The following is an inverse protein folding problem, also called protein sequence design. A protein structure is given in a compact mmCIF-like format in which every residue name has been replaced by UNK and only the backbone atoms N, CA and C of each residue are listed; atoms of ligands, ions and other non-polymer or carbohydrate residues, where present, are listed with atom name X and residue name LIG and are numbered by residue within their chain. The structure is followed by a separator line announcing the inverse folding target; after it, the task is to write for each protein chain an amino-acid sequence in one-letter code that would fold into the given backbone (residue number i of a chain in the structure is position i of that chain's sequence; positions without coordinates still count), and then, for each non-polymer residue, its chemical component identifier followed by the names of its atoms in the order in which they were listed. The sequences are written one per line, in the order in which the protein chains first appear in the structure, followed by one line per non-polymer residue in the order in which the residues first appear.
data_IF_761914322739
#
_entry.id   IF_761914322739
#
_cell.length_a   1.000
_cell.length_b   1.000
_cell.length_c   1.000
_cell.angle_alpha   90.00
_cell.angle_beta   90.00
_cell.angle_gamma   90.00
#
_symmetry.space_group_name_H-M   'P 1'
#
loop_
_entity.id
_entity.type
_entity.pdbx_description
1 polymer ?
#
# COMPACT_ATOMS: atom_id res chain seq x y z
N UNK A 1 -15.78 65.05 16.72
CA UNK A 1 -14.65 65.83 15.76
C UNK A 1 -13.43 65.89 16.67
N UNK A 2 -12.12 66.16 15.42
CA UNK A 2 -12.28 65.46 14.54
C UNK A 2 -10.75 64.75 14.29
N UNK A 3 -10.33 63.77 13.08
CA UNK A 3 -9.23 63.16 12.76
C UNK A 3 -8.33 62.67 13.04
N UNK A 4 -7.77 61.37 13.25
CA UNK A 4 -6.60 61.28 12.54
C UNK A 4 -6.39 60.05 11.69
N UNK A 5 -5.78 60.05 11.05
CA UNK A 5 -5.05 59.32 9.65
C UNK A 5 -4.40 57.91 9.83
N UNK A 6 -4.56 56.98 9.14
CA UNK A 6 -4.14 55.56 9.60
C UNK A 6 -3.66 55.06 8.63
N UNK A 7 -2.92 54.98 7.88
CA UNK A 7 -2.48 54.10 6.47
C UNK A 7 -3.17 53.23 6.75
N UNK A 8 -3.35 52.19 5.29
CA UNK A 8 -3.64 50.82 4.83
C UNK A 8 -2.20 50.36 4.27
N UNK A 9 -1.63 49.62 4.37
CA UNK A 9 -0.39 48.86 3.62
C UNK A 9 -1.28 47.60 2.99
N UNK A 10 -1.74 47.72 1.87
CA UNK A 10 -1.97 46.73 0.84
C UNK A 10 -0.72 46.23 0.82
N UNK A 11 -0.90 45.32 0.97
CA UNK A 11 0.20 43.43 0.67
C UNK A 11 -0.84 43.40 -0.55
N UNK A 12 0.33 43.30 -1.33
CA UNK A 12 0.13 42.56 -2.78
C UNK A 12 0.19 40.98 -2.51
N UNK A 13 -1.07 39.84 -2.50
CA UNK A 13 -0.81 38.87 -2.59
C UNK A 13 -0.38 38.35 -4.10
N UNK A 14 0.68 38.00 -4.17
CA UNK A 14 1.22 37.19 -5.21
C UNK A 14 0.11 36.01 -5.89
N UNK A 15 -0.81 35.75 -6.14
CA UNK A 15 -1.75 35.08 -7.09
C UNK A 15 -0.26 33.92 -7.39
N UNK A 16 -0.07 33.13 -6.85
CA UNK A 16 0.68 31.64 -7.16
C UNK A 16 -0.51 31.10 -8.44
N UNK A 17 -0.22 30.95 -9.61
CA UNK A 17 -1.47 30.40 -10.60
C UNK A 17 -2.02 28.69 -10.12
N UNK A 18 -3.21 28.95 -10.33
CA UNK A 18 -3.93 27.53 -10.45
C UNK A 18 -4.00 26.85 -11.30
N UNK A 19 -3.20 26.09 -11.86
CA UNK A 19 -3.04 25.21 -13.36
C UNK A 19 -4.97 25.11 -13.44
N UNK A 20 -5.38 25.56 -14.24
CA UNK A 20 -6.74 25.10 -14.68
C UNK A 20 -6.56 23.78 -15.63
N UNK A 21 -6.97 22.95 -14.98
CA UNK A 21 -6.80 21.67 -15.77
C UNK A 21 -8.36 21.62 -17.16
N UNK A 22 -8.08 22.65 -17.69
CA UNK A 22 -8.74 21.91 -19.09
C UNK A 22 -9.36 20.87 -19.92
N UNK A 23 -10.47 20.18 -18.60
CA UNK A 23 -11.18 19.41 -19.14
C UNK A 23 -11.79 19.71 -20.62
N UNK A 24 -11.63 19.05 -21.31
CA UNK A 24 -12.23 19.01 -22.85
C UNK A 24 -13.68 19.41 -22.57
N UNK A 25 -14.67 20.47 -23.36
CA UNK A 25 -15.90 20.07 -23.39
C UNK A 25 -16.38 18.75 -23.84
N UNK A 26 -15.99 17.64 -24.49
CA UNK A 26 -16.74 16.81 -25.16
C UNK A 26 -16.57 15.74 -23.28
N UNK A 27 -15.80 15.68 -22.45
CA UNK A 27 -15.78 14.87 -20.97
C UNK A 27 -16.92 15.88 -20.22
N UNK A 28 -17.18 16.77 -20.56
CA UNK A 28 -18.21 17.37 -19.48
C UNK A 28 -19.60 17.26 -20.31
N UNK A 29 -19.96 16.90 -21.34
CA UNK A 29 -21.15 16.25 -21.65
C UNK A 29 -21.46 15.14 -21.58
N UNK A 30 -20.11 14.21 -21.45
CA UNK A 30 -20.68 13.07 -21.84
C UNK A 30 -20.78 12.27 -19.97
N UNK A 31 -20.22 13.24 -19.16
CA UNK A 31 -20.36 12.89 -17.65
C UNK A 31 -21.75 13.63 -16.91
N UNK A 32 -22.33 14.36 -17.50
CA UNK A 32 -23.75 14.98 -17.51
C UNK A 32 -24.54 14.23 -17.79
N UNK A 33 -24.49 13.31 -19.73
CA UNK A 33 -25.14 12.89 -20.14
C UNK A 33 -26.23 11.19 -19.15
N UNK A 34 -24.37 10.79 -18.00
CA UNK A 34 -24.88 9.84 -16.98
C UNK A 34 -25.41 10.38 -15.82
N UNK A 35 -25.10 11.10 -15.64
CA UNK A 35 -25.88 12.24 -14.57
C UNK A 35 -27.69 12.47 -14.74
N UNK A 36 -28.06 12.35 -16.20
CA UNK A 36 -29.51 11.97 -16.54
C UNK A 36 -30.07 10.65 -15.80
N UNK A 37 -29.06 9.76 -15.59
CA UNK A 37 -29.36 8.51 -14.98
C UNK A 37 -29.59 9.02 -13.66
N UNK A 38 -30.99 8.60 -13.26
CA UNK A 38 -31.15 9.43 -11.90
C UNK A 38 -31.02 8.26 -10.60
N UNK A 39 -30.11 7.57 -11.03
CA UNK A 39 -29.70 6.35 -9.77
C UNK A 39 -28.51 5.94 -9.55
N UNK A 40 -27.30 7.08 -9.35
CA UNK A 40 -26.36 6.42 -9.15
C UNK A 40 -25.93 8.08 -8.29
N UNK A 41 -25.80 7.85 -6.82
CA UNK A 41 -24.69 9.42 -5.77
C UNK A 41 -24.06 9.48 -6.09
N UNK A 42 -23.14 10.38 -6.08
CA UNK A 42 -21.83 10.96 -5.86
C UNK A 42 -21.16 10.21 -4.81
N UNK A 43 -20.01 9.19 -4.60
CA UNK A 43 -19.45 8.52 -3.10
C UNK A 43 -18.12 9.47 -3.09
N UNK A 44 -17.83 9.47 -3.79
CA UNK A 44 -16.02 9.55 -3.71
C UNK A 44 -14.99 10.05 -5.41
N UNK A 45 -13.89 10.64 -4.80
CA UNK A 45 -13.56 10.03 -6.26
C UNK A 45 -11.49 10.26 -5.50
N UNK A 46 -11.22 9.31 -6.56
CA UNK A 46 -9.74 8.70 -6.24
C UNK A 46 -8.87 9.22 -7.31
N UNK A 47 -7.38 8.86 -7.27
CA UNK A 47 -6.52 9.39 -8.17
C UNK A 47 -6.86 8.74 -9.80
N UNK A 48 -7.07 7.71 -9.32
CA UNK A 48 -7.90 6.48 -10.44
C UNK A 48 -9.12 5.95 -10.84
N UNK A 49 -10.06 6.46 -9.59
CA UNK A 49 -11.59 5.96 -10.70
C UNK A 49 -12.42 7.47 -9.87
N UNK A 50 -13.79 7.40 -10.27
CA UNK A 50 -14.55 7.89 -9.67
C UNK A 50 -15.74 7.09 -9.35
N UNK A 51 -16.15 7.29 -7.85
CA UNK A 51 -17.03 6.52 -7.45
C UNK A 51 -18.80 6.79 -7.05
N UNK A 52 -19.67 5.82 -7.68
CA UNK A 52 -21.04 6.32 -6.95
C UNK A 52 -21.53 5.38 -6.38
N UNK A 53 -22.60 5.32 -5.46
CA UNK A 53 -23.59 4.55 -4.64
C UNK A 53 -24.71 4.52 -5.77
N UNK A 54 -25.45 3.38 -5.79
CA UNK A 54 -26.98 3.28 -6.30
C UNK A 54 -27.98 4.46 -5.23
N UNK A 55 -28.42 5.13 -6.26
CA UNK A 55 -30.01 5.44 -5.31
C UNK A 55 -30.88 5.11 -4.54
N UNK A 56 -30.85 3.51 -4.92
CA UNK A 56 -32.22 2.74 -4.40
C UNK A 56 -30.98 1.08 -4.10
N UNK A 57 -31.87 0.26 -3.42
CA UNK A 57 -30.93 -0.76 -3.38
C UNK A 57 -31.38 -2.01 -4.27
N UNK A 58 -30.94 -2.89 -4.96
CA UNK A 58 -31.53 -4.04 -5.90
C UNK A 58 -32.45 -4.59 -5.39
N UNK A 59 -32.83 -5.89 -6.11
CA UNK A 59 -33.80 -6.69 -6.15
C UNK A 59 -33.22 -7.38 -4.51
N UNK A 60 -32.32 -7.44 -3.74
CA UNK A 60 -31.73 -8.42 -3.03
C UNK A 60 -31.40 -7.26 -1.55
N UNK A 61 -31.84 -6.16 -1.70
CA UNK A 61 -32.08 -5.24 -0.57
C UNK A 61 -30.65 -4.37 -0.32
N UNK A 62 -29.26 -4.61 -1.57
CA UNK A 62 -28.52 -4.24 -1.33
C UNK A 62 -28.08 -3.34 -2.14
N UNK A 63 -27.53 -2.08 -1.79
CA UNK A 63 -26.93 -1.21 -1.98
C UNK A 63 -25.62 -1.17 -3.41
N UNK A 64 -25.56 -0.47 -4.57
CA UNK A 64 -24.53 -1.27 -5.37
C UNK A 64 -23.04 0.32 -5.36
N UNK A 65 -21.96 -0.44 -5.77
CA UNK A 65 -20.70 0.62 -5.78
C UNK A 65 -20.29 1.09 -7.61
N UNK A 66 -20.31 1.50 -8.22
CA UNK A 66 -19.58 1.50 -9.29
C UNK A 66 -18.66 2.17 -8.64
N UNK A 67 -17.61 1.66 -9.67
CA UNK A 67 -16.11 2.14 -9.89
C UNK A 67 -15.77 2.56 -11.06
N UNK A 68 -15.94 3.60 -11.61
CA UNK A 68 -15.44 4.04 -13.19
C UNK A 68 -13.98 4.65 -13.02
N UNK A 69 -13.09 4.01 -13.78
CA UNK A 69 -11.70 4.16 -14.17
C UNK A 69 -11.26 5.38 -14.96
N UNK A 70 -10.81 6.50 -14.57
CA UNK A 70 -10.16 7.28 -14.99
C UNK A 70 -9.50 6.76 -15.92
N UNK A 71 -9.42 7.74 -17.34
CA UNK A 71 -8.40 7.91 -18.37
C UNK A 71 -6.71 8.44 -17.88
N UNK A 72 -5.76 7.36 -18.04
CA UNK A 72 -4.67 7.51 -18.03
C UNK A 72 -3.72 7.45 -18.79
N UNK A 73 -2.27 8.46 -18.98
CA UNK A 73 -1.36 8.13 -19.45
C UNK A 73 -0.15 7.46 -19.67
N UNK A 74 -0.17 6.97 -18.25
CA UNK A 74 0.14 5.60 -17.79
C UNK A 74 -0.58 3.97 -18.03
N UNK A 75 0.61 3.73 -19.16
CA UNK A 75 -0.40 2.25 -19.31
C UNK A 75 0.01 1.03 -18.35
N UNK A 76 0.86 1.27 -17.58
CA UNK A 76 0.58 0.65 -16.06
C UNK A 76 -0.24 0.55 -14.60
N UNK A 77 -0.62 2.17 -14.71
CA UNK A 77 -1.96 2.52 -14.07
C UNK A 77 -3.23 1.79 -15.20
N UNK A 78 -2.89 2.32 -16.42
CA UNK A 78 -4.67 1.79 -17.13
C UNK A 78 -4.42 0.63 -16.98
N UNK A 79 -3.56 -0.75 -16.94
CA UNK A 79 -3.26 -1.90 -16.89
C UNK A 79 -4.00 -2.16 -15.40
N UNK A 80 -3.73 -1.81 -14.32
CA UNK A 80 -3.77 -1.84 -13.00
C UNK A 80 -5.40 -1.62 -13.07
N UNK A 81 -6.18 -0.59 -13.81
CA UNK A 81 -7.62 -0.02 -13.17
C UNK A 81 -8.68 -0.50 -14.16
N UNK A 82 -8.49 -1.62 -14.74
CA UNK A 82 -9.24 -2.61 -15.75
C UNK A 82 -10.30 -2.85 -15.15
N UNK A 83 -11.59 -3.01 -15.70
CA UNK A 83 -12.62 -3.29 -15.08
C UNK A 83 -12.64 -4.16 -14.25
N UNK A 84 -11.89 -5.53 -15.80
CA UNK A 84 -12.33 -6.53 -15.36
C UNK A 84 -10.90 -7.36 -14.26
N UNK A 85 -10.17 -6.53 -14.40
CA UNK A 85 -9.05 -6.95 -13.37
C UNK A 85 -9.64 -6.71 -11.71
N UNK A 86 -10.45 -5.50 -11.81
CA UNK A 86 -11.18 -4.81 -10.25
C UNK A 86 -12.00 -5.91 -9.97
N UNK A 87 -12.94 -6.24 -11.06
CA UNK A 87 -13.80 -7.19 -10.35
C UNK A 87 -13.24 -8.61 -9.55
N UNK A 88 -12.19 -9.31 -10.89
CA UNK A 88 -11.69 -10.64 -10.24
C UNK A 88 -10.63 -10.07 -8.79
N UNK A 89 -9.89 -9.44 -8.67
CA UNK A 89 -9.26 -8.81 -7.47
C UNK A 89 -10.17 -8.36 -6.44
N UNK A 90 -11.66 -7.85 -6.41
CA UNK A 90 -12.71 -7.96 -5.58
C UNK A 90 -13.07 -9.16 -5.12
N UNK A 91 -13.44 -10.51 -5.82
CA UNK A 91 -13.61 -11.00 -5.69
C UNK A 91 -12.79 -12.58 -5.27
N UNK A 92 -11.65 -12.12 -5.19
CA UNK A 92 -10.16 -12.72 -4.82
C UNK A 92 -10.09 -12.96 -3.16
N UNK A 93 -10.27 -11.58 -3.03
CA UNK A 93 -9.75 -10.58 -1.92
C UNK A 93 -11.14 -10.44 -0.94
N UNK A 94 -12.38 -10.37 -1.47
CA UNK A 94 -13.49 -10.39 -0.40
C UNK A 94 -14.60 -11.54 -0.82
N UNK A 95 -14.29 -12.43 -1.09
CA UNK A 95 -14.56 -13.60 -1.55
C UNK A 95 -16.09 -13.60 -0.56
N UNK A 96 -16.81 -14.37 -1.32
CA UNK A 96 -18.81 -14.31 -1.01
C UNK A 96 -18.66 -15.52 0.49
N UNK A 97 -17.33 -16.42 0.10
CA UNK A 97 -17.23 -17.46 1.36
C UNK A 97 -16.90 -16.98 2.56
N UNK A 98 -16.18 -15.71 2.26
CA UNK A 98 -14.92 -15.52 3.49
C UNK A 98 -16.15 -14.08 4.24
N UNK A 99 -16.89 -13.25 3.37
CA UNK A 99 -17.45 -11.86 3.74
C UNK A 99 -19.25 -12.21 3.92
N UNK A 100 -19.46 -13.03 2.81
CA UNK A 100 -20.76 -13.14 3.22
C UNK A 100 -21.49 -11.74 1.89
N UNK A 101 -20.35 -11.39 1.26
CA UNK A 101 -20.76 -10.02 0.54
C UNK A 101 -21.13 -10.32 -1.02
N UNK A 102 -21.95 -10.24 -2.04
CA UNK A 102 -22.34 -10.39 -2.81
C UNK A 102 -21.01 -10.18 -4.50
N UNK A 103 -20.54 -10.95 -5.22
CA UNK A 103 -19.66 -10.75 -5.74
C UNK A 103 -19.45 -9.56 -6.53
N UNK A 104 -18.29 -8.78 -7.02
CA UNK A 104 -18.55 -7.75 -8.31
C UNK A 104 -18.65 -8.64 -9.52
N UNK A 105 -18.89 -7.66 -10.29
CA UNK A 105 -19.44 -7.37 -11.65
C UNK A 105 -18.68 -6.35 -12.48
N UNK A 106 -18.48 -7.24 -13.53
CA UNK A 106 -18.49 -5.81 -14.82
C UNK A 106 -19.45 -5.21 -15.21
N UNK A 107 -19.15 -4.12 -15.94
CA UNK A 107 -20.03 -3.22 -16.30
C UNK A 107 -19.83 -2.31 -17.59
N UNK A 108 -20.56 -1.99 -18.56
CA UNK A 108 -20.08 -1.43 -19.84
C UNK A 108 -19.01 -0.12 -18.91
N UNK A 109 -19.53 0.61 -18.16
CA UNK A 109 -18.71 1.91 -17.67
C UNK A 109 -17.82 1.56 -16.69
N UNK A 110 -17.45 0.67 -16.21
CA UNK A 110 -16.81 0.24 -14.57
C UNK A 110 -17.03 -1.12 -14.19
N UNK A 111 -16.55 -1.51 -12.60
CA UNK A 111 -17.24 -2.34 -12.57
C UNK A 111 -17.68 -1.85 -11.44
N UNK A 112 -19.09 -2.89 -10.45
CA UNK A 112 -19.75 -2.43 -9.87
C UNK A 112 -19.67 -3.88 -8.35
N UNK A 113 -19.34 -2.84 -7.60
CA UNK A 113 -19.18 -3.89 -6.05
C UNK A 113 -20.26 -3.79 -5.02
N UNK A 114 -20.82 -4.40 -4.09
CA UNK A 114 -21.54 -4.32 -2.69
C UNK A 114 -21.22 -3.16 -2.36
N UNK A 115 -22.50 -2.08 -1.85
CA UNK A 115 -21.75 -1.17 -0.98
C UNK A 115 -22.17 -1.67 0.37
N UNK A 116 -21.21 -1.41 1.10
CA UNK A 116 -20.43 -1.91 2.92
C UNK A 116 -21.22 -0.77 3.53
N UNK A 117 -22.78 -1.11 4.32
CA UNK A 117 -23.22 -0.21 4.77
C UNK A 117 -22.89 -0.59 6.43
N UNK A 118 -23.12 0.78 7.34
CA UNK A 118 -22.73 0.35 8.74
C UNK A 118 -21.23 0.04 9.07
N UNK A 119 -20.57 0.85 8.65
CA UNK A 119 -18.37 0.67 8.56
C UNK A 119 -18.43 1.79 9.20
N UNK A 120 -17.13 1.83 10.16
CA UNK A 120 -16.12 2.74 10.43
C UNK A 120 -14.68 2.25 9.28
N UNK A 121 -13.90 3.39 9.21
CA UNK A 121 -12.42 2.53 8.93
C UNK A 121 -11.83 2.28 9.86
N UNK A 122 -11.07 1.22 9.57
CA UNK A 122 -10.45 0.42 9.65
C UNK A 122 -9.28 0.89 10.86
N UNK A 123 -8.99 0.13 11.95
CA UNK A 123 -7.96 0.99 12.85
C UNK A 123 -6.56 0.07 11.98
N UNK A 124 -5.18 0.95 12.37
CA UNK A 124 -3.99 0.18 11.97
C UNK A 124 -3.62 -1.23 12.17
N UNK A 125 -4.00 -1.54 13.21
CA UNK A 125 -4.12 -3.26 13.68
C UNK A 125 -5.09 -4.06 12.81
N UNK A 126 -6.42 -3.43 12.86
CA UNK A 126 -7.15 -4.29 11.83
C UNK A 126 -6.28 -4.17 10.52
N UNK A 127 -6.27 -2.92 9.64
CA UNK A 127 -5.61 -2.78 8.20
C UNK A 127 -4.57 -3.63 7.94
N UNK A 128 -3.59 -3.88 8.70
CA UNK A 128 -1.82 -4.52 8.88
C UNK A 128 -2.56 -6.25 8.91
N UNK A 129 -3.44 -6.54 9.82
CA UNK A 129 -4.15 -8.06 9.97
C UNK A 129 -4.59 -8.05 8.53
N UNK A 130 -5.64 -7.47 7.98
CA UNK A 130 -6.43 -8.02 6.69
C UNK A 130 -5.11 -7.80 5.79
N UNK A 131 -4.05 -6.98 5.78
CA UNK A 131 -3.06 -6.83 4.91
C UNK A 131 -2.34 -8.60 4.86
N UNK A 132 -1.76 -8.92 5.49
CA UNK A 132 -1.26 -10.06 6.27
C UNK A 132 -1.76 -11.54 5.69
N UNK A 133 -3.66 -11.19 5.99
CA UNK A 133 -4.70 -12.45 5.31
C UNK A 133 -4.53 -12.43 4.09
N UNK A 134 -4.90 -10.91 3.27
CA UNK A 134 -4.57 -10.81 2.43
C UNK A 134 -3.51 -11.54 1.50
N UNK A 135 -2.01 -11.60 1.76
CA UNK A 135 -1.13 -11.71 1.10
C UNK A 135 -1.29 -13.14 1.46
N UNK A 136 -1.63 -14.03 2.64
CA UNK A 136 -1.66 -15.27 3.06
C UNK A 136 -2.72 -16.39 1.91
N UNK A 137 -3.76 -15.47 1.70
CA UNK A 137 -4.76 -16.29 0.81
C UNK A 137 -4.52 -15.93 -1.09
N UNK A 138 -3.89 -14.96 -1.06
CA UNK A 138 -3.85 -14.85 -2.65
C UNK A 138 -2.41 -14.15 -3.05
N UNK A 139 -1.42 -14.13 -2.30
CA UNK A 139 0.19 -13.85 -2.81
C UNK A 139 -0.11 -12.29 -3.52
N UNK A 140 -0.88 -11.25 -2.81
CA UNK A 140 -0.83 -10.37 -3.05
C UNK A 140 -0.67 -8.90 -2.12
N UNK A 141 -0.10 -8.37 -2.61
CA UNK A 141 0.53 -6.65 -1.18
C UNK A 141 -0.69 -5.89 -1.93
N UNK A 142 -1.75 -5.37 -0.78
CA UNK A 142 -2.14 -4.10 -1.05
C UNK A 142 -1.13 -3.02 -0.83
N UNK A 143 -0.65 -2.66 -1.39
CA UNK A 143 0.25 -1.38 -1.66
C UNK A 143 -0.30 -0.20 -0.38
N UNK A 144 -1.23 0.35 -1.04
CA UNK A 144 -1.70 1.46 -0.37
C UNK A 144 -2.96 1.19 0.62
N UNK A 145 -2.94 0.32 1.30
CA UNK A 145 -3.84 -0.19 2.77
C UNK A 145 -4.21 1.06 3.86
N UNK A 146 -3.29 1.42 4.07
CA UNK A 146 -3.37 2.68 4.87
C UNK A 146 -3.74 3.74 4.71
N UNK A 147 -4.06 3.80 3.37
CA UNK A 147 -4.47 5.29 2.68
C UNK A 147 -6.58 4.96 3.63
N UNK A 148 -6.74 5.86 4.03
CA UNK A 148 -8.05 6.60 5.04
C UNK A 148 -9.04 6.46 4.04
N UNK A 149 -9.89 4.96 4.14
CA UNK A 149 -10.94 4.46 3.68
C UNK A 149 -10.57 3.34 2.69
N UNK A 150 -9.72 3.19 2.20
CA UNK A 150 -9.13 1.97 1.63
C UNK A 150 -9.68 0.81 2.29
N UNK A 151 -9.68 0.69 3.71
CA UNK A 151 -10.20 -1.04 4.21
C UNK A 151 -10.69 -0.24 5.50
N UNK A 152 -12.30 -0.86 5.59
CA UNK A 152 -13.15 -0.52 6.31
C UNK A 152 -13.75 -1.89 7.14
N UNK A 153 -13.62 -1.84 8.64
CA UNK A 153 -14.27 -2.64 9.43
C UNK A 153 -16.28 -2.22 9.78
N UNK A 154 -17.02 -3.41 9.44
CA UNK A 154 -18.26 -3.54 9.48
C UNK A 154 -18.79 -3.69 11.45
N UNK A 155 -19.43 -2.91 11.21
CA UNK A 155 -19.96 -2.60 12.92
C UNK A 155 -20.82 -3.49 13.49
N UNK A 156 -21.44 -4.35 12.42
CA UNK A 156 -22.48 -5.16 12.81
C UNK A 156 -21.48 -6.55 13.25
N UNK A 157 -20.47 -6.81 12.27
CA UNK A 157 -20.22 -8.07 12.14
C UNK A 157 -18.38 -8.34 12.99
N UNK A 158 -17.79 -6.95 13.26
CA UNK A 158 -16.54 -6.77 13.33
C UNK A 158 -15.65 -7.43 11.86
N UNK A 159 -16.27 -7.54 11.02
CA UNK A 159 -15.39 -8.02 9.92
C UNK A 159 -15.10 -6.76 9.13
N UNK A 160 -13.26 -6.84 8.91
CA UNK A 160 -12.64 -5.85 8.33
C UNK A 160 -12.58 -6.21 6.49
N UNK A 161 -12.62 -4.87 5.90
CA UNK A 161 -12.92 -5.28 4.19
C UNK A 161 -12.07 -4.35 3.55
N UNK A 162 -10.93 -5.04 2.69
CA UNK A 162 -10.49 -3.91 1.91
C UNK A 162 -11.04 -3.62 0.31
N UNK A 163 -11.85 -2.51 0.53
CA UNK A 163 -12.92 -2.18 -0.17
C UNK A 163 -11.91 -1.31 -1.87
N UNK A 164 -10.56 -0.60 -1.57
CA UNK A 164 -9.79 -0.69 -2.39
C UNK A 164 -8.90 -1.89 -2.62
N UNK A 165 -8.67 -1.90 -4.23
CA UNK A 165 -7.87 -3.68 -4.49
C UNK A 165 -7.00 -3.06 -5.60
N UNK A 166 -7.48 -2.33 -6.24
CA UNK A 166 -6.83 -1.80 -7.94
C UNK A 166 -5.06 -1.75 -7.39
N UNK A 167 -4.99 -1.45 -6.37
CA UNK A 167 -2.83 -1.31 -5.96
C UNK A 167 -2.62 -3.08 -5.00
N UNK A 168 -3.71 -3.93 -5.25
CA UNK A 168 -3.70 -5.18 -4.68
C UNK A 168 -2.06 -5.66 -5.76
N UNK A 169 -1.07 -5.69 -5.83
CA UNK A 169 -0.09 -6.34 -6.16
C UNK A 169 0.30 -7.41 -6.26
N UNK A 170 0.36 -8.53 -7.31
CA UNK A 170 1.14 -10.06 -7.14
C UNK A 170 2.53 -10.12 -7.75
N UNK A 171 3.39 -9.94 -7.16
CA UNK A 171 5.10 -9.43 -7.69
C UNK A 171 5.94 -11.25 -7.94
N UNK A 172 5.25 -11.99 -8.65
CA UNK A 172 5.64 -13.51 -9.42
C UNK A 172 4.60 -13.51 -10.30
N UNK A 173 3.97 -13.30 -10.14
CA UNK A 173 2.78 -14.21 -11.44
C UNK A 173 2.20 -12.91 -12.18
N UNK A 174 2.20 -11.80 -12.35
CA UNK A 174 1.35 -10.61 -12.73
C UNK A 174 2.29 -9.81 -13.25
N UNK A 175 2.11 -10.01 -14.80
CA UNK A 175 2.98 -8.99 -15.77
C UNK A 175 2.77 -6.76 -15.39
N UNK A 176 1.67 -6.92 -15.52
CA UNK A 176 1.07 -5.61 -14.90
C UNK A 176 1.73 -5.32 -13.31
N UNK A 177 1.57 -6.24 -12.53
CA UNK A 177 1.84 -5.59 -11.34
C UNK A 177 3.63 -5.63 -11.49
N UNK A 178 4.32 -6.57 -11.84
CA UNK A 178 6.01 -6.62 -11.57
C UNK A 178 6.55 -5.20 -12.87
N UNK A 179 5.65 -4.94 -13.85
CA UNK A 179 5.46 -3.72 -14.56
C UNK A 179 5.75 -2.19 -13.97
N UNK A 180 4.59 -2.44 -12.86
CA UNK A 180 4.37 -1.55 -12.08
C UNK A 180 5.30 -1.36 -10.50
N UNK A 181 5.62 -2.92 -10.32
CA UNK A 181 6.86 -2.73 -9.53
C UNK A 181 8.26 -2.11 -10.10
N UNK A 182 8.47 -1.96 -11.31
CA UNK A 182 9.72 -1.45 -11.94
C UNK A 182 10.33 -0.31 -10.93
N UNK A 183 8.95 0.82 -10.75
CA UNK A 183 9.17 2.07 -10.54
C UNK A 183 8.71 2.31 -9.12
N UNK A 184 8.55 1.05 -8.27
CA UNK A 184 7.34 1.66 -7.50
C UNK A 184 7.95 2.48 -6.15
N UNK A 185 9.30 2.87 -6.03
CA UNK A 185 9.90 3.44 -4.77
C UNK A 185 9.53 4.86 -5.27
N UNK A 186 9.77 5.33 -6.28
CA UNK A 186 9.24 6.60 -7.53
C UNK A 186 8.01 6.78 -7.01
N UNK A 187 7.36 5.74 -7.03
CA UNK A 187 5.73 6.34 -7.16
C UNK A 187 4.89 6.12 -5.91
N UNK A 188 5.59 5.62 -4.88
CA UNK A 188 5.31 5.70 -3.40
C UNK A 188 5.92 5.91 -2.46
N UNK A 189 6.81 7.29 -3.30
CA UNK A 189 8.12 8.11 -2.09
C UNK A 189 7.15 9.11 -1.21
N UNK A 190 6.27 10.03 -1.69
CA UNK A 190 5.10 10.33 -1.19
C UNK A 190 4.37 9.79 -0.21
N UNK A 191 4.18 8.66 -0.33
CA UNK A 191 3.09 8.14 0.20
C UNK A 191 3.64 7.04 1.65
N UNK A 192 5.10 6.65 1.36
CA UNK A 192 6.24 6.20 2.56
C UNK A 192 6.35 6.97 3.57
N UNK A 193 6.67 8.46 2.78
CA UNK A 193 7.24 9.37 3.62
C UNK A 193 5.93 10.37 4.16
N UNK A 194 4.25 9.90 3.96
CA UNK A 194 3.65 10.70 4.57
C UNK A 194 3.10 11.06 5.78
N UNK A 195 3.31 12.19 6.46
CA UNK A 195 3.63 12.41 7.81
C UNK A 195 2.43 12.04 8.92
N UNK A 196 1.03 11.86 8.64
CA UNK A 196 0.08 11.10 8.89
C UNK A 196 0.10 9.85 8.74
N UNK A 197 0.32 9.19 7.80
CA UNK A 197 0.46 7.80 7.31
C UNK A 197 1.35 6.96 8.95
N UNK A 198 2.40 7.76 8.91
CA UNK A 198 3.35 7.22 9.67
C UNK A 198 2.84 7.85 10.87
N UNK A 199 2.40 8.82 11.54
CA UNK A 199 1.69 9.10 12.85
C UNK A 199 0.24 7.77 12.56
N UNK A 200 -0.36 7.48 11.99
CA UNK A 200 -1.57 6.89 12.51
C UNK A 200 -1.65 5.62 12.11
N UNK A 201 -1.10 5.13 10.88
CA UNK A 201 -1.30 3.85 10.12
C UNK A 201 0.20 3.10 10.42
N UNK A 202 1.30 3.35 11.23
CA UNK A 202 2.66 2.88 11.52
C UNK A 202 2.64 1.20 11.18
N UNK A 203 1.88 0.19 11.73
CA UNK A 203 1.86 -0.92 11.72
C UNK A 203 1.42 -1.61 10.23
N UNK A 204 0.39 -0.79 9.26
CA UNK A 204 0.16 -1.17 7.76
C UNK A 204 1.58 -1.03 6.89
N UNK A 205 1.56 0.55 7.39
CA UNK A 205 3.09 0.88 6.35
C UNK A 205 4.07 -0.02 6.64
N UNK A 206 4.88 -0.32 7.84
CA UNK A 206 6.00 -1.66 8.14
C UNK A 206 5.54 -2.66 7.61
N UNK A 207 4.18 -2.99 7.84
CA UNK A 207 4.15 -4.93 7.25
C UNK A 207 3.89 -4.95 5.67
N UNK A 208 3.61 -3.97 5.22
CA UNK A 208 3.77 -3.50 3.73
C UNK A 208 5.06 -3.75 3.00
N UNK A 209 5.89 -3.24 3.57
CA UNK A 209 7.21 -2.86 3.22
C UNK A 209 8.03 -4.27 3.50
N UNK A 210 7.92 -4.48 4.70
CA UNK A 210 8.03 -6.18 5.08
C UNK A 210 7.82 -7.28 4.24
N UNK A 211 6.66 -7.55 3.51
CA UNK A 211 5.75 -7.93 2.30
C UNK A 211 6.79 -7.95 1.37
N UNK A 212 6.83 -7.01 0.84
CA UNK A 212 7.83 -6.50 -0.61
C UNK A 212 8.77 -7.19 0.07
N UNK A 213 9.50 -6.86 1.23
CA UNK A 213 11.07 -7.46 1.32
C UNK A 213 11.02 -8.85 1.11
N UNK A 214 10.34 -9.53 1.43
CA UNK A 214 9.87 -10.98 1.60
C UNK A 214 10.08 -11.69 0.30
N UNK A 215 9.30 -10.84 -0.31
CA UNK A 215 9.14 -11.08 -2.16
C UNK A 215 9.86 -11.17 -2.63
N UNK A 216 11.25 -10.05 -2.02
CA UNK A 216 12.67 -9.75 -2.77
C UNK A 216 13.61 -11.22 -2.20
N UNK A 217 13.44 -11.51 -1.12
CA UNK A 217 14.73 -12.55 -0.53
C UNK A 217 14.32 -13.78 -0.25
N UNK A 218 12.68 -13.99 -0.62
CA UNK A 218 12.56 -15.32 -0.54
C UNK A 218 11.93 -16.06 -1.58
N UNK A 219 11.88 -17.93 -2.00
CA UNK A 219 11.73 -18.32 -3.19
C UNK A 219 10.23 -18.50 -3.20
N UNK A 220 9.40 -18.40 -3.87
CA UNK A 220 8.23 -18.21 -4.45
C UNK A 220 7.29 -19.94 -3.11
N UNK A 221 8.39 -21.19 -3.40
CA UNK A 221 8.04 -22.03 -3.00
C UNK A 221 8.51 -21.72 -1.07
N UNK A 222 9.61 -21.39 -0.87
CA UNK A 222 9.54 -21.01 0.71
C UNK A 222 8.41 -19.69 0.94
N UNK A 223 8.08 -18.92 0.57
CA UNK A 223 6.60 -18.18 1.00
C UNK A 223 5.50 -18.97 0.95
N UNK A 224 5.36 -20.05 -0.01
CA UNK A 224 4.12 -20.65 -0.10
C UNK A 224 4.34 -22.07 1.30
N UNK A 225 4.98 -22.54 1.34
CA UNK A 225 5.59 -23.05 2.69
C UNK A 225 4.82 -22.40 4.19
N UNK A 226 5.59 -21.27 4.21
CA UNK A 226 5.37 -20.60 5.39
C UNK A 226 3.83 -20.17 5.47
N UNK A 227 3.36 -19.60 4.27
CA UNK A 227 1.63 -19.78 3.71
C UNK A 227 0.84 -20.46 5.17
N UNK A 228 1.25 -22.02 4.23
CA UNK A 228 0.31 -22.59 3.90
C UNK A 228 0.73 -23.85 5.65
N UNK A 229 2.35 -23.15 6.44
CA UNK A 229 1.92 -23.69 7.87
C UNK A 229 1.60 -22.54 8.87
N UNK A 230 0.89 -21.35 7.88
CA UNK A 230 0.13 -19.82 8.95
C UNK A 230 1.23 -19.43 9.82
N UNK A 231 2.52 -19.55 9.56
CA UNK A 231 4.02 -18.57 9.88
C UNK A 231 4.27 -17.00 9.60
N UNK A 232 2.96 -16.91 8.33
CA UNK A 232 3.17 -15.30 7.97
C UNK A 232 2.18 -14.46 9.20
N UNK A 233 2.84 -14.49 10.03
CA UNK A 233 2.05 -13.71 11.34
C UNK A 233 2.25 -12.20 11.16
N UNK A 234 0.93 -11.44 11.42
CA UNK A 234 1.48 -9.85 11.62
C UNK A 234 2.76 -9.55 12.56
N UNK A 235 3.39 -10.43 13.41
CA UNK A 235 4.24 -10.08 14.50
C UNK A 235 5.84 -10.76 13.78
N UNK A 236 5.57 -11.49 13.08
CA UNK A 236 6.51 -12.53 12.59
C UNK A 236 7.07 -11.70 11.13
N UNK A 237 5.95 -10.53 10.56
CA UNK A 237 5.92 -9.95 9.66
C UNK A 237 7.20 -8.46 9.85
N UNK A 238 6.41 -8.02 11.07
CA UNK A 238 7.54 -6.96 11.93
C UNK A 238 8.82 -7.45 12.43
N UNK A 239 8.68 -8.47 12.55
CA UNK A 239 10.17 -9.11 12.96
C UNK A 239 11.23 -8.30 11.66
N UNK A 240 11.28 -8.50 10.81
CA UNK A 240 11.70 -8.12 9.40
C UNK A 240 11.91 -6.95 9.38
N UNK A 241 12.12 -5.84 10.03
CA UNK A 241 12.14 -4.74 10.07
C UNK A 241 13.54 -4.14 10.14
N UNK A 242 13.97 -5.29 11.29
CA UNK A 242 15.15 -5.12 11.75
C UNK A 242 16.22 -5.42 10.45
N UNK A 243 15.91 -6.35 9.91
CA UNK A 243 16.43 -7.32 8.58
C UNK A 243 16.61 -5.94 7.33
N UNK A 244 15.62 -5.70 6.68
CA UNK A 244 15.25 -4.66 5.65
C UNK A 244 16.30 -3.21 5.98
N UNK A 245 15.89 -2.31 7.23
CA UNK A 245 16.29 -1.62 7.44
C UNK A 245 17.83 -1.61 7.44
N UNK A 246 18.65 -2.77 7.65
CA UNK A 246 19.97 -2.80 7.65
C UNK A 246 20.33 -3.92 6.38
N UNK A 247 19.59 -4.13 5.18
CA UNK A 247 19.99 -4.87 4.24
C UNK A 247 20.27 -5.74 4.41
N UNK A 248 20.33 -6.73 5.92
CA UNK A 248 21.06 -8.26 5.72
C UNK A 248 19.91 -8.77 5.68
N UNK A 249 20.40 -10.14 4.22
CA UNK A 249 19.75 -11.30 3.97
C UNK A 249 18.69 -12.09 4.90
N UNK A 250 17.55 -12.27 4.18
CA UNK A 250 16.84 -12.93 4.55
C UNK A 250 16.90 -14.67 3.74
N UNK A 251 16.78 -15.91 4.52
CA UNK A 251 16.72 -16.85 4.42
C UNK A 251 15.39 -17.89 5.48
N UNK A 252 14.94 -18.63 4.49
CA UNK A 252 13.86 -19.57 5.19
C UNK A 252 14.14 -19.96 6.64
N UNK A 253 15.38 -20.29 7.06
CA UNK A 253 15.82 -20.90 8.51
C UNK A 253 15.90 -19.66 9.17
N UNK A 254 16.15 -18.53 8.93
CA UNK A 254 16.50 -17.39 9.85
C UNK A 254 14.99 -16.88 10.20
N UNK A 255 14.08 -16.39 8.71
CA UNK A 255 12.73 -16.58 9.02
C UNK A 255 12.30 -17.37 10.36
N UNK A 256 12.17 -18.43 10.11
CA UNK A 256 11.95 -20.20 11.25
C UNK A 256 12.41 -19.27 13.12
N UNK A 257 13.78 -19.34 12.60
CA UNK A 257 14.65 -18.61 13.59
C UNK A 257 13.97 -17.26 14.86
N UNK A 258 13.56 -16.13 14.16
CA UNK A 258 12.71 -15.20 14.64
C UNK A 258 11.50 -15.95 14.76
N UNK A 259 10.71 -16.39 14.22
CA UNK A 259 9.33 -17.04 14.50
C UNK A 259 9.37 -18.10 15.98
N UNK A 260 10.30 -18.89 16.09
CA UNK A 260 10.56 -19.48 17.45
C UNK A 260 10.76 -18.04 18.45
N UNK A 261 11.66 -17.56 18.30
CA UNK A 261 12.12 -16.44 19.51
C UNK A 261 11.01 -15.65 19.64
N UNK A 262 9.99 -14.99 18.73
CA UNK A 262 8.35 -14.40 19.04
C UNK A 262 7.59 -15.23 19.64
N UNK A 263 7.58 -16.52 19.20
CA UNK A 263 6.17 -17.47 20.19
C UNK A 263 7.19 -17.66 21.37
N UNK A 264 8.31 -17.57 21.52
CA UNK A 264 8.94 -17.75 23.13
C UNK A 264 8.46 -16.06 23.75
N UNK A 265 8.02 -15.44 23.61
CA UNK A 265 8.24 -13.88 23.73
C UNK A 265 9.39 -13.29 23.98
N UNK A 266 10.57 -13.68 23.06
CA UNK A 266 11.68 -12.96 23.48
C UNK A 266 12.25 -11.81 22.66
N UNK A 267 12.63 -11.20 23.01
CA UNK A 267 12.85 -9.37 22.79
C UNK A 267 13.72 -9.64 21.42
N UNK A 268 13.85 -9.39 20.41
CA UNK A 268 14.85 -9.23 19.87
C UNK A 268 15.99 -8.26 19.55
N UNK A 269 16.78 -7.89 20.36
CA UNK A 269 17.07 -6.85 20.46
C UNK A 269 18.65 -6.81 18.57
N UNK A 270 19.22 -6.09 18.75
CA UNK A 270 20.15 -5.48 17.56
C UNK A 270 21.41 -6.49 17.67
N UNK A 271 21.60 -6.81 18.98
CA UNK A 271 22.97 -7.94 19.09
C UNK A 271 22.72 -9.01 18.48
N UNK A 272 20.96 -9.59 19.08
CA UNK A 272 20.67 -10.89 18.90
C UNK A 272 20.13 -11.04 17.39
N UNK A 273 20.09 -10.15 16.69
CA UNK A 273 20.03 -9.88 15.31
C UNK A 273 21.24 -10.11 14.70
N UNK A 274 22.19 -9.22 15.01
CA UNK A 274 23.57 -9.22 14.62
C UNK A 274 24.30 -10.95 14.65
N UNK A 275 24.18 -12.01 15.79
CA UNK A 275 24.21 -12.87 16.03
C UNK A 275 23.49 -13.97 14.99
N UNK A 276 22.70 -13.95 14.68
CA UNK A 276 21.54 -14.77 14.30
C UNK A 276 22.06 -14.46 12.53
N UNK A 277 22.35 -13.45 11.91
CA UNK A 277 22.80 -13.23 10.46
C UNK A 277 23.95 -13.96 10.68
N UNK A 278 25.22 -13.54 11.30
CA UNK A 278 26.33 -13.96 11.15
C UNK A 278 26.29 -15.46 11.53
N UNK A 279 25.70 -16.24 12.21
CA UNK A 279 25.49 -17.80 11.99
C UNK A 279 24.91 -18.25 10.82
N UNK A 280 24.17 -17.30 10.39
CA UNK A 280 23.52 -18.18 8.89
C UNK A 280 24.67 -18.01 7.75
N UNK A 281 25.02 -16.86 7.86
CA UNK A 281 26.18 -16.62 6.37
C UNK A 281 27.62 -17.31 6.74
N UNK A 282 27.87 -17.81 7.85
CA UNK A 282 28.57 -19.33 7.77
C UNK A 282 28.53 -20.27 7.58
N UNK A 283 27.22 -20.56 7.70
CA UNK A 283 26.32 -21.32 7.01
C UNK A 283 26.22 -22.01 5.20
N UNK A 284 25.83 -20.58 4.82
CA UNK A 284 26.27 -20.34 3.72
C UNK A 284 27.45 -20.43 2.96
N UNK A 285 28.38 -19.58 3.47
CA UNK A 285 29.84 -19.85 2.84
C UNK A 285 30.21 -21.22 2.92
N UNK A 286 30.10 -21.97 4.12
CA UNK A 286 30.45 -23.66 3.48
C UNK A 286 29.95 -24.58 2.92
N UNK A 287 28.70 -23.84 1.98
CA UNK A 287 27.89 -24.82 0.98
C UNK A 287 28.41 -23.97 -0.01
N UNK A 288 28.37 -22.87 -0.24
CA UNK A 288 28.84 -21.92 -1.37
C UNK A 288 30.02 -22.52 -1.90
N UNK A 289 31.17 -23.11 -1.28
CA UNK A 289 32.16 -24.17 -2.19
C UNK A 289 31.73 -24.94 -3.17
N UNK A 290 30.53 -25.66 -2.71
CA UNK A 290 30.17 -26.73 -3.63
C UNK A 290 29.23 -26.79 -5.08
N UNK A 291 28.73 -25.76 -5.07
CA UNK A 291 27.38 -25.14 -5.94
C UNK A 291 27.78 -23.80 -6.98
N UNK A 292 28.29 -23.81 -7.24
CA UNK A 292 28.69 -22.36 -8.13
C UNK A 292 28.76 -22.62 -9.68
N UNK A 293 27.61 -22.96 -10.06
CA UNK A 293 27.05 -23.10 -11.43
C UNK A 293 25.74 -23.27 -11.46
N UNK A 294 24.92 -22.13 -11.72
CA UNK A 294 23.80 -22.06 -12.20
C UNK A 294 22.85 -20.75 -11.56
N UNK A 295 22.35 -20.16 -12.44
CA UNK A 295 20.68 -19.41 -12.06
C UNK A 295 21.33 -17.80 -11.53
N UNK A 296 21.56 -16.55 -12.36
CA UNK A 296 20.82 -15.50 -12.18
C UNK A 296 19.55 -15.34 -12.40
N UNK A 297 18.56 -15.15 -11.33
CA UNK A 297 17.48 -15.12 -11.02
C UNK A 297 17.16 -13.36 -11.08
N UNK A 298 16.30 -13.19 -12.12
CA UNK A 298 15.67 -11.56 -12.33
C UNK A 298 15.02 -11.17 -11.34
N UNK A 299 15.96 -10.93 -10.06
CA UNK A 299 14.49 -9.88 -8.90
C UNK A 299 15.33 -8.95 -8.71
N UNK A 300 14.54 -8.22 -9.29
CA UNK A 300 14.78 -6.24 -9.79
C UNK A 300 14.73 -5.74 -7.77
N UNK A 301 16.09 -5.78 -7.22
CA UNK A 301 15.96 -5.37 -5.85
C UNK A 301 15.52 -4.44 -5.66
N UNK A 302 14.66 -3.70 -5.37
CA UNK A 302 13.49 -2.48 -4.79
C UNK A 302 14.28 -1.87 -3.78
N UNK A 303 14.56 -2.69 -2.79
CA UNK A 303 15.28 -2.11 -1.59
C UNK A 303 16.78 -1.75 -1.45
N UNK A 304 17.24 -2.59 -2.31
CA UNK A 304 19.25 -2.90 -1.99
C UNK A 304 19.45 -1.41 -2.75
N UNK A 305 19.18 -0.88 -3.69
CA UNK A 305 19.69 -0.06 -4.45
C UNK A 305 19.28 1.46 -4.42
N UNK A 306 18.45 1.83 -2.97
CA UNK A 306 17.73 3.14 -2.83
C UNK A 306 18.83 4.01 -1.44
N UNK A 307 19.86 3.65 -0.94
CA UNK A 307 20.16 3.59 0.33
C UNK A 307 21.50 4.18 0.06
N UNK A 308 21.91 4.51 -0.90
CA UNK A 308 23.04 5.32 -1.07
C UNK A 308 23.26 6.18 -1.17
N UNK A 309 21.91 7.38 -1.43
CA UNK A 309 21.70 8.72 -1.42
C UNK A 309 21.80 9.59 0.08
N UNK A 310 23.14 9.19 0.74
CA UNK A 310 22.98 9.65 2.14
C UNK A 310 22.50 11.40 2.64
N UNK A 311 21.74 11.49 2.92
CA UNK A 311 21.16 12.59 3.44
C UNK A 311 23.02 13.31 3.90
N UNK A 312 23.13 14.66 3.90
CA UNK A 312 24.43 15.47 3.89
C UNK A 312 23.40 15.73 5.66
N UNK A 313 24.87 15.16 6.37
CA UNK A 313 25.18 15.55 7.69
C UNK A 313 24.82 16.89 7.83
N UNK A 314 24.30 17.73 8.18
CA UNK A 314 24.72 19.31 8.20
C UNK A 314 25.46 19.35 9.81
N UNK A 315 26.85 19.40 9.42
CA UNK A 315 28.15 19.32 10.34
C UNK A 315 27.65 20.79 10.88
N UNK A 316 27.08 20.85 12.14
CA UNK A 316 26.70 21.87 12.93
C UNK A 316 28.07 23.17 13.10
N UNK A 317 28.19 24.56 12.20
CA UNK A 317 29.02 25.38 12.32
C UNK A 317 28.65 25.93 13.48
N UNK A 318 29.40 25.49 14.69
CA UNK A 318 29.56 27.14 15.36
C UNK A 318 31.20 27.72 14.83
N UNK A 319 31.63 28.75 14.82
CA UNK A 319 31.96 29.83 15.89
C UNK A 319 31.70 31.36 15.62
N UNK A 320 31.53 32.07 16.26
CA UNK A 320 32.25 32.65 17.15
C UNK A 320 31.27 33.82 18.13
N UNK A 321 31.94 33.27 19.24
CA UNK A 321 31.68 35.02 20.32
C UNK A 321 32.82 36.02 19.99
N UNK A 322 32.18 37.41 20.08
CA UNK A 322 33.26 37.94 20.00
C UNK A 322 33.11 39.28 21.34
N UNK A 323 33.67 39.40 21.67
CA UNK A 323 33.92 40.83 22.93
C UNK A 323 33.97 41.76 22.42
N UNK A 324 33.22 43.39 22.99
CA UNK A 324 33.97 44.41 22.87
C UNK A 324 33.80 45.86 21.65
N UNK A 325 32.67 46.12 21.65
CA UNK A 325 32.46 47.54 22.59
C UNK A 325 31.16 47.99 22.87
#
# INVERSE_FOLDING_TARGET
MPKHEGNAHEKKVVSTGTARSNQSEPEKEEVAAYSKKSHWLVLGNGSYNRVWRSAAPDKSGIYRVLKYPLPSNDSCVTALSHNQRGVRLWNEINSPSRTGLPEAITSQSGWIAPYIANTRPATDEETANKVVEVYQATRRIVLDAATRGNVLTRLDTGEVIVVDVDLALNLRNSTASLNFAETLHERFQSYWNDPDLNKNMPNTLEVTRNLIFLEEQLSSKDIDTLASENHLTLANLKSLSWLRRHNKPLTQGLFLELLVLNQANIEISDILFESLTSNNEEKQTGKQKEKQKDKQSSVYPFFMHANHAAFPVNKASSPETKLAC
#
